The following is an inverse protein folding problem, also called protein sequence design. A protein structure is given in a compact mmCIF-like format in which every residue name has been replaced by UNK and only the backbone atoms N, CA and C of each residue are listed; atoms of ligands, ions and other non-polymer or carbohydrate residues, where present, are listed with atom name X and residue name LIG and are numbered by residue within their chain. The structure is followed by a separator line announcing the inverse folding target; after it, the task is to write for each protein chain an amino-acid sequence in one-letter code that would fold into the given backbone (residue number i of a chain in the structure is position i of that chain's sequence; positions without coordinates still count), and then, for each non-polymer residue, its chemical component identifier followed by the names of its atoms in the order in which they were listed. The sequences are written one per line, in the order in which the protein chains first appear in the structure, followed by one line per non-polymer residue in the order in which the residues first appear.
data_IF_865936544658
#
_entry.id   IF_865936544658
#
_cell.length_a   1.000
_cell.length_b   1.000
_cell.length_c   1.000
_cell.angle_alpha   90.00
_cell.angle_beta   90.00
_cell.angle_gamma   90.00
#
_symmetry.space_group_name_H-M   'P 1'
#
loop_
_entity.id
_entity.type
_entity.pdbx_description
1 polymer ?
#
# COMPACT_ATOMS: atom_id res chain seq x y z
N UNK A 1 79.15 3.95 8.99
CA UNK A 1 78.14 3.99 8.20
C UNK A 1 76.70 3.34 8.02
N UNK A 2 76.16 3.23 10.00
CA UNK A 2 75.16 4.12 10.40
C UNK A 2 73.60 4.35 9.96
N UNK A 3 72.59 4.07 10.69
CA UNK A 3 71.13 4.12 10.12
C UNK A 3 70.41 2.71 9.97
N UNK A 4 70.01 1.87 10.96
CA UNK A 4 68.31 2.36 11.94
C UNK A 4 67.44 2.70 10.80
N UNK A 5 66.14 2.57 11.50
CA UNK A 5 65.85 2.33 12.82
C UNK A 5 64.23 1.80 12.14
N UNK A 6 63.48 1.01 13.39
CA UNK A 6 61.96 0.76 13.80
C UNK A 6 61.34 0.47 12.35
N UNK A 7 60.73 -0.89 12.26
CA UNK A 7 59.63 -1.59 12.12
C UNK A 7 58.92 -1.13 13.46
N UNK A 8 57.72 0.23 12.93
CA UNK A 8 56.70 0.21 13.90
C UNK A 8 55.80 0.63 13.62
N UNK A 9 54.46 -0.21 14.06
CA UNK A 9 52.79 0.25 13.98
C UNK A 9 52.28 0.21 12.19
N UNK A 10 51.69 -0.94 11.96
CA UNK A 10 49.75 -0.61 11.81
C UNK A 10 49.46 -2.33 12.22
N UNK A 11 48.81 -2.34 13.94
CA UNK A 11 47.80 -2.35 14.02
C UNK A 11 46.58 -2.21 13.30
N UNK A 12 46.10 -2.81 12.27
CA UNK A 12 44.85 -2.76 11.28
C UNK A 12 44.05 -3.65 11.86
N UNK A 13 42.88 -2.93 12.33
CA UNK A 13 41.74 -3.55 12.93
C UNK A 13 41.12 -4.42 11.74
N UNK A 14 40.75 -5.24 11.07
CA UNK A 14 39.89 -6.59 10.61
C UNK A 14 38.69 -5.25 10.77
N UNK A 15 38.66 -4.10 9.26
CA UNK A 15 37.72 -3.50 9.19
C UNK A 15 36.63 -4.93 9.01
N UNK A 16 35.73 -4.53 9.86
CA UNK A 16 34.33 -5.59 9.95
C UNK A 16 33.49 -4.87 8.85
N UNK A 17 32.89 -5.73 8.08
CA UNK A 17 31.80 -4.96 7.10
C UNK A 17 30.71 -4.89 7.65
N UNK A 18 30.63 -3.97 8.63
CA UNK A 18 29.29 -3.10 9.81
C UNK A 18 29.13 -1.92 9.13
N UNK A 19 29.78 -1.77 7.82
CA UNK A 19 29.30 0.10 7.32
C UNK A 19 28.74 -0.18 5.97
N UNK A 20 27.72 -1.16 6.00
CA UNK A 20 26.49 -1.29 4.91
C UNK A 20 25.21 -1.47 4.96
N UNK A 21 25.02 -0.75 6.36
CA UNK A 21 23.66 -0.28 7.18
C UNK A 21 23.11 0.46 6.47
N UNK A 22 22.03 0.76 5.61
CA UNK A 22 21.52 2.24 4.49
C UNK A 22 21.14 3.30 5.80
N UNK A 23 22.23 3.65 5.25
CA UNK A 23 22.03 5.40 6.13
C UNK A 23 20.53 5.65 6.76
N UNK A 24 20.33 5.20 8.36
CA UNK A 24 18.91 5.36 8.66
C UNK A 24 18.55 6.56 9.35
N UNK A 25 18.05 7.54 8.83
CA UNK A 25 17.53 8.35 9.59
C UNK A 25 17.12 8.19 10.86
N UNK A 26 17.19 8.43 12.18
CA UNK A 26 16.97 8.01 12.97
C UNK A 26 15.41 8.67 13.05
N UNK A 27 14.73 7.88 13.80
CA UNK A 27 13.17 8.71 14.35
C UNK A 27 13.36 9.67 15.25
N UNK A 28 12.87 10.44 14.91
CA UNK A 28 12.69 12.50 15.63
C UNK A 28 12.60 11.82 16.66
N UNK A 29 12.97 12.53 18.11
CA UNK A 29 12.40 11.98 19.27
C UNK A 29 11.07 12.48 19.76
N UNK A 30 10.34 13.12 18.88
CA UNK A 30 9.03 13.15 18.93
C UNK A 30 7.82 12.12 18.28
N UNK A 31 8.41 10.63 17.77
CA UNK A 31 7.52 10.00 17.13
C UNK A 31 6.79 9.09 18.68
N UNK A 32 5.39 9.50 18.83
CA UNK A 32 5.00 8.69 19.94
C UNK A 32 4.23 7.93 19.02
N UNK A 33 3.21 6.41 20.25
CA UNK A 33 2.59 5.83 19.79
C UNK A 33 0.79 6.28 19.02
N UNK A 34 0.78 7.14 20.10
CA UNK A 34 -0.85 7.64 19.82
C UNK A 34 -0.60 9.20 18.72
N UNK A 35 0.39 9.44 18.42
CA UNK A 35 0.41 10.20 17.30
C UNK A 35 0.43 9.55 16.07
N UNK A 36 1.50 8.50 16.09
CA UNK A 36 1.08 7.46 14.89
C UNK A 36 -0.30 6.89 14.47
N UNK A 37 -0.92 6.25 15.64
CA UNK A 37 -2.20 5.82 16.10
C UNK A 37 -3.00 6.99 15.42
N UNK A 38 -3.04 8.35 15.61
CA UNK A 38 -4.23 9.67 14.98
C UNK A 38 -3.60 9.50 13.65
N UNK A 39 -2.55 9.36 12.92
CA UNK A 39 -2.18 9.97 11.60
C UNK A 39 -2.61 8.40 11.04
N UNK A 40 -2.41 7.52 11.05
CA UNK A 40 -3.16 6.54 9.97
C UNK A 40 -4.89 6.06 10.60
N UNK A 41 -5.08 6.72 11.62
CA UNK A 41 -6.42 6.73 11.60
C UNK A 41 -7.31 7.91 10.94
N UNK A 42 -6.73 8.73 10.97
CA UNK A 42 -6.47 10.33 9.91
C UNK A 42 -6.78 9.43 8.55
N UNK A 43 -5.71 9.09 8.38
CA UNK A 43 -5.59 8.82 6.52
C UNK A 43 -6.65 7.46 6.03
N UNK A 44 -6.93 6.96 7.22
CA UNK A 44 -7.65 5.76 7.32
C UNK A 44 -8.93 6.44 7.00
N UNK A 45 -9.77 7.11 7.34
CA UNK A 45 -11.21 7.94 7.22
C UNK A 45 -11.08 8.84 6.18
N UNK A 46 -10.01 9.19 5.66
CA UNK A 46 -10.24 10.47 4.37
C UNK A 46 -10.12 9.60 3.46
N UNK A 47 -9.22 8.31 3.09
CA UNK A 47 -8.41 7.62 2.24
C UNK A 47 -9.97 7.20 1.45
N UNK A 48 -10.56 7.44 0.37
CA UNK A 48 -11.54 6.57 -0.67
C UNK A 48 -10.31 5.83 -1.86
N UNK A 49 -10.75 4.86 -2.27
CA UNK A 49 -10.87 4.32 -3.86
C UNK A 49 -9.36 3.98 -4.33
N UNK A 50 -8.45 3.25 -3.16
CA UNK A 50 -7.16 2.40 -3.10
C UNK A 50 -6.04 3.59 -3.37
N UNK A 51 -5.70 4.41 -3.47
CA UNK A 51 -5.06 5.86 -3.19
C UNK A 51 -4.26 5.71 -1.85
N UNK A 52 -4.17 4.92 -0.65
CA UNK A 52 -3.92 4.84 0.62
C UNK A 52 -2.18 4.68 0.56
N UNK A 53 -1.76 3.88 0.11
CA UNK A 53 0.03 3.71 -0.05
C UNK A 53 0.39 5.60 -0.83
N UNK A 54 -0.33 5.87 -1.59
CA UNK A 54 0.43 7.33 -1.89
C UNK A 54 -0.17 8.19 -0.50
N UNK A 55 -1.60 8.19 0.11
CA UNK A 55 -1.25 8.80 0.78
C UNK A 55 -0.11 8.91 2.56
N UNK A 56 0.28 7.11 2.31
CA UNK A 56 1.49 7.24 3.36
C UNK A 56 2.83 7.88 2.88
N UNK A 57 3.02 7.62 1.57
CA UNK A 57 4.01 8.16 0.68
C UNK A 57 3.59 9.55 0.56
N UNK A 58 2.88 10.39 0.88
CA UNK A 58 2.98 11.53 1.33
C UNK A 58 2.98 12.27 2.72
N UNK A 59 2.44 11.02 3.25
CA UNK A 59 2.39 11.75 4.89
C UNK A 59 4.00 11.52 5.53
N UNK A 60 4.25 10.75 5.28
CA UNK A 60 5.47 9.61 5.77
C UNK A 60 7.12 10.32 5.35
N UNK A 61 6.69 10.55 4.03
CA UNK A 61 8.01 10.62 2.90
C UNK A 61 8.07 12.48 2.84
N UNK A 62 7.27 12.70 2.30
CA UNK A 62 7.46 14.21 1.98
C UNK A 62 6.40 15.46 2.83
N UNK A 63 5.77 15.29 4.00
CA UNK A 63 5.47 16.00 4.63
C UNK A 63 6.06 15.84 6.29
N UNK A 64 6.30 14.76 6.20
CA UNK A 64 7.21 14.19 7.74
C UNK A 64 8.61 14.31 7.45
N UNK A 65 9.07 13.60 6.51
CA UNK A 65 10.52 13.44 5.97
C UNK A 65 11.28 12.54 7.33
N UNK A 66 10.37 11.46 7.61
CA UNK A 66 10.43 9.94 8.34
C UNK A 66 10.88 9.05 7.85
N UNK A 67 11.22 8.70 6.75
CA UNK A 67 11.60 7.47 5.63
C UNK A 67 12.17 8.47 4.47
N UNK A 68 12.90 7.74 3.49
CA UNK A 68 13.52 8.26 2.32
C UNK A 68 12.39 7.34 1.20
N UNK A 69 12.50 7.59 0.39
CA UNK A 69 11.08 6.99 -0.77
C UNK A 69 11.58 5.55 -1.57
N UNK A 70 13.48 5.32 -1.14
CA UNK A 70 13.14 4.04 -1.19
C UNK A 70 13.69 3.13 -0.41
N UNK A 71 13.38 3.88 0.83
CA UNK A 71 12.44 2.87 2.07
C UNK A 71 11.25 2.74 1.98
N UNK A 72 10.31 3.58 2.00
CA UNK A 72 9.27 3.44 1.73
C UNK A 72 8.50 2.24 0.94
N UNK A 73 9.01 2.23 -0.64
CA UNK A 73 9.15 1.99 -1.86
C UNK A 73 9.75 0.09 -1.55
N UNK A 74 10.82 -0.02 -0.62
CA UNK A 74 10.82 -1.58 -0.38
C UNK A 74 9.90 -1.84 0.61
N UNK A 75 9.87 -1.45 1.75
CA UNK A 75 8.27 -1.45 2.91
C UNK A 75 6.92 -1.73 1.69
N UNK A 76 6.98 -0.93 0.66
CA UNK A 76 5.79 -1.09 0.20
C UNK A 76 6.15 -2.46 -0.78
N UNK A 77 6.80 -2.99 -1.34
CA UNK A 77 7.20 -4.07 -2.23
C UNK A 77 7.01 -5.59 -0.92
N UNK A 78 7.58 -5.26 0.00
CA UNK A 78 7.84 -6.51 0.94
C UNK A 78 5.96 -6.94 1.58
N UNK A 79 5.70 -5.58 1.68
CA UNK A 79 4.38 -5.08 1.99
C UNK A 79 3.12 -6.07 1.23
N UNK A 80 3.21 -6.05 -0.05
CA UNK A 80 2.73 -6.64 -1.54
C UNK A 80 3.38 -7.75 -1.83
N UNK A 81 4.26 -8.85 -1.28
CA UNK A 81 4.74 -9.74 -1.06
C UNK A 81 4.08 -10.67 0.27
N UNK A 82 3.86 -9.98 0.96
CA UNK A 82 3.00 -10.95 2.46
C UNK A 82 1.28 -11.03 1.81
N UNK A 83 0.75 -11.88 2.00
CA UNK A 83 -0.58 -12.08 2.06
C UNK A 83 -1.55 -10.81 2.79
N UNK A 84 -2.44 -10.65 2.20
CA UNK A 84 -3.49 -10.35 3.01
C UNK A 84 -3.86 -9.05 1.98
N UNK A 85 -4.47 -7.72 3.19
CA UNK A 85 -4.44 -6.25 2.91
C UNK A 85 -3.34 -5.68 2.85
N UNK A 86 -3.04 -5.38 1.29
CA UNK A 86 -1.27 -4.91 1.04
C UNK A 86 -1.25 -3.06 2.58
N UNK A 87 -2.28 -2.15 2.44
CA UNK A 87 -2.08 -1.35 3.02
C UNK A 87 -2.00 -1.37 4.75
N UNK A 88 -2.59 -2.46 5.27
CA UNK A 88 -2.47 -3.31 6.97
C UNK A 88 -1.16 -3.56 7.03
N UNK A 89 -0.40 -4.34 5.97
CA UNK A 89 0.81 -4.84 5.71
C UNK A 89 1.69 -3.77 6.05
N UNK A 90 1.54 -2.30 5.20
CA UNK A 90 2.37 -1.00 4.70
C UNK A 90 2.44 -0.75 5.97
N UNK A 91 0.84 -0.54 6.96
CA UNK A 91 1.04 0.15 7.77
C UNK A 91 1.51 -0.20 9.54
N UNK A 92 1.61 -1.61 9.18
CA UNK A 92 2.50 -2.62 10.28
C UNK A 92 3.82 -2.31 10.21
N UNK A 93 4.29 -2.10 8.86
CA UNK A 93 5.67 -2.63 8.55
C UNK A 93 6.34 -0.75 8.14
N UNK A 94 5.29 0.13 8.68
CA UNK A 94 5.94 1.92 8.75
C UNK A 94 5.83 1.90 10.15
N UNK A 95 4.88 1.58 10.42
CA UNK A 95 4.67 1.62 11.92
C UNK A 95 6.14 0.97 12.90
N UNK A 96 6.48 -0.47 12.90
CA UNK A 96 7.40 -1.18 13.46
C UNK A 96 8.56 -0.29 12.80
N UNK A 97 8.85 0.44 11.70
CA UNK A 97 10.23 0.98 11.44
C UNK A 97 10.12 2.03 12.76
N UNK A 98 9.26 2.84 12.63
CA UNK A 98 9.31 4.12 13.10
C UNK A 98 9.36 3.57 14.75
N UNK A 99 8.88 2.86 15.86
CA UNK A 99 8.63 2.81 17.01
C UNK A 99 8.49 1.33 17.50
N UNK A 100 9.20 0.67 16.65
CA UNK A 100 9.07 -1.13 16.91
C UNK A 100 7.94 -1.71 16.62
N UNK A 101 7.56 -2.47 17.71
CA UNK A 101 6.79 -3.69 18.16
C UNK A 101 4.87 -2.37 18.80
N UNK A 102 5.49 -1.72 19.39
CA UNK A 102 4.63 -0.65 19.57
C UNK A 102 3.82 0.12 18.17
N UNK A 103 4.79 0.94 17.84
CA UNK A 103 4.15 1.24 16.29
C UNK A 103 3.63 0.77 15.74
N UNK A 104 4.38 -0.65 15.51
CA UNK A 104 3.64 -1.63 14.33
C UNK A 104 1.86 -2.55 15.51
N UNK A 105 1.80 -2.30 16.39
CA UNK A 105 0.23 -2.32 16.81
C UNK A 105 -0.24 -1.02 16.88
N UNK A 106 0.06 0.12 16.74
CA UNK A 106 -0.44 1.55 16.80
C UNK A 106 -0.79 1.60 15.25
N UNK A 107 0.15 1.34 14.47
CA UNK A 107 -0.27 1.77 13.11
C UNK A 107 -1.86 0.54 12.25
N UNK A 108 -1.31 -0.66 12.88
CA UNK A 108 -2.67 -1.46 12.70
C UNK A 108 -3.96 -1.31 13.21
N UNK A 109 -4.08 -0.57 14.56
CA UNK A 109 -4.90 -0.30 15.06
C UNK A 109 -5.43 1.14 14.47
N UNK A 110 -4.60 1.75 14.07
CA UNK A 110 -4.97 3.22 13.57
C UNK A 110 -5.47 3.00 12.71
N UNK A 111 -5.68 2.16 11.96
CA UNK A 111 -6.16 1.47 10.19
C UNK A 111 -7.83 0.85 10.52
N UNK A 112 -7.38 0.39 11.40
CA UNK A 112 -8.55 -0.81 11.71
C UNK A 112 -10.03 -0.44 12.37
N UNK A 113 -9.53 0.22 14.04
CA UNK A 113 -10.26 0.85 14.46
C UNK A 113 -11.48 1.93 14.72
N UNK A 114 -10.88 2.74 13.99
CA UNK A 114 -11.82 3.85 13.43
C UNK A 114 -12.62 3.15 12.80
N UNK A 115 -12.19 2.32 11.69
CA UNK A 115 -13.00 1.98 10.35
C UNK A 115 -14.25 0.90 11.12
N UNK A 116 -13.90 0.47 11.89
CA UNK A 116 -14.91 -0.78 12.85
C UNK A 116 -15.68 0.55 13.49
N UNK A 117 -15.68 1.04 14.63
CA UNK A 117 -16.73 1.82 15.41
C UNK A 117 -17.12 2.93 14.25
N UNK A 118 -16.39 3.11 13.27
CA UNK A 118 -17.69 3.94 11.96
C UNK A 118 -18.52 2.91 11.67
N UNK A 119 -18.57 1.47 11.20
CA UNK A 119 -19.13 0.60 11.03
C UNK A 119 -20.21 0.56 11.87
N UNK A 120 -20.07 0.22 12.98
CA UNK A 120 -20.69 -0.21 14.16
C UNK A 120 -21.62 0.89 14.43
N UNK A 121 -21.23 1.78 14.35
CA UNK A 121 -21.95 3.11 14.75
C UNK A 121 -23.31 3.29 14.25
N UNK A 122 -22.61 3.08 12.67
CA UNK A 122 -23.82 3.30 11.38
C UNK A 122 -24.91 2.29 11.74
N UNK A 123 -24.16 1.28 12.17
CA UNK A 123 -25.10 -0.20 11.57
C UNK A 123 -25.79 0.12 13.32
N UNK A 124 -25.39 0.54 14.19
CA UNK A 124 -26.07 0.83 15.23
C UNK A 124 -27.69 1.74 15.17
N UNK A 125 -27.15 3.20 14.30
CA UNK A 125 -27.85 3.79 13.74
C UNK A 125 -28.80 3.44 12.96
N UNK A 126 -28.28 2.60 12.01
CA UNK A 126 -29.31 2.00 10.57
C UNK A 126 -30.56 1.29 11.57
N UNK A 127 -29.91 0.61 12.90
CA UNK A 127 -30.74 -0.26 13.20
C UNK A 127 -31.65 0.66 14.36
N UNK A 128 -31.72 2.01 14.99
CA UNK A 128 -33.12 3.01 15.45
C UNK A 128 -33.90 2.93 14.37
N UNK A 129 -33.46 3.56 13.11
CA UNK A 129 -34.50 4.06 11.76
C UNK A 129 -35.23 3.17 11.44
N UNK A 130 -34.82 1.74 10.81
CA UNK A 130 -34.55 0.85 10.22
C UNK A 130 -36.34 0.26 10.03
N UNK A 131 -37.02 0.57 11.31
CA UNK A 131 -38.56 0.85 10.86
C UNK A 131 -39.19 1.91 10.28
N UNK A 132 -38.12 2.62 9.33
CA UNK A 132 -38.91 3.64 8.44
C UNK A 132 -38.94 2.85 6.90
N UNK A 133 -40.01 3.55 6.62
CA UNK A 133 -40.02 2.71 5.15
C UNK A 133 -38.84 3.66 3.92
N UNK A 134 -38.50 5.06 4.64
CA UNK A 134 -37.92 5.91 4.12
C UNK A 134 -36.05 5.66 3.92
N UNK A 135 -35.85 4.21 5.18
CA UNK A 135 -34.50 4.31 5.49
C UNK A 135 -34.01 3.12 4.53
N UNK A 136 -34.68 2.51 3.95
CA UNK A 136 -34.63 1.72 2.70
C UNK A 136 -34.01 2.66 1.55
N UNK A 137 -34.83 3.39 1.10
CA UNK A 137 -34.63 3.58 0.15
C UNK A 137 -33.01 4.82 0.52
N UNK A 138 -32.98 5.79 1.60
CA UNK A 138 -31.90 5.95 1.59
C UNK A 138 -30.57 4.81 1.40
N UNK A 139 -31.05 3.92 1.97
CA UNK A 139 -29.64 2.74 2.24
C UNK A 139 -29.48 2.32 0.13
N UNK A 140 -30.37 1.81 -0.16
CA UNK A 140 -30.29 1.71 -1.57
C UNK A 140 -29.69 3.05 -2.42
N UNK A 141 -30.22 4.40 -2.49
CA UNK A 141 -29.06 5.31 -2.53
C UNK A 141 -27.85 5.34 -2.24
N UNK A 142 -27.08 5.07 -1.16
CA UNK A 142 -26.03 5.33 -0.97
C UNK A 142 -25.44 3.78 -1.39
N UNK A 143 -25.88 3.07 -1.67
CA UNK A 143 -25.30 1.83 -2.30
C UNK A 143 -25.27 2.66 -3.80
N UNK A 144 -25.70 2.80 -4.73
CA UNK A 144 -26.07 3.03 -5.67
C UNK A 144 -24.99 4.33 -6.34
N UNK A 145 -24.73 5.12 -4.51
CA UNK A 145 -23.19 6.16 -4.63
C UNK A 145 -22.46 5.14 -4.58
N UNK A 146 -22.02 4.38 -3.69
CA UNK A 146 -20.77 3.39 -3.72
C UNK A 146 -20.40 2.67 -4.92
N UNK A 147 -21.30 2.09 -5.90
CA UNK A 147 -21.36 1.77 -7.36
C UNK A 147 -20.73 2.65 -8.38
N UNK A 148 -21.45 3.98 -7.86
CA UNK A 148 -21.29 5.00 -8.93
C UNK A 148 -19.62 5.36 -8.63
N UNK A 149 -19.40 5.35 -7.49
CA UNK A 149 -17.49 6.21 -7.11
C UNK A 149 -16.75 4.85 -7.32
N UNK A 150 -16.89 3.42 -7.13
CA UNK A 150 -16.44 2.42 -7.30
C UNK A 150 -16.33 2.26 -9.52
N UNK A 151 -17.45 3.07 -10.21
CA UNK A 151 -17.57 2.67 -11.52
C UNK A 151 -16.11 4.28 -11.73
N UNK A 152 -16.57 5.18 -11.37
CA UNK A 152 -15.35 6.15 -11.85
C UNK A 152 -14.04 5.94 -11.30
N UNK A 153 -13.63 5.55 -10.07
CA UNK A 153 -12.36 4.51 -9.84
C UNK A 153 -11.66 3.56 -10.87
N UNK A 154 -12.38 2.59 -11.39
CA UNK A 154 -12.56 1.85 -12.60
C UNK A 154 -12.11 2.54 -14.08
N UNK A 155 -13.04 4.06 -14.22
CA UNK A 155 -13.03 4.94 -15.46
C UNK A 155 -11.75 5.15 -15.47
N UNK A 156 -11.33 5.72 -13.97
CA UNK A 156 -10.13 6.50 -13.74
C UNK A 156 -8.44 5.55 -14.00
N UNK A 157 -8.83 4.26 -13.71
CA UNK A 157 -7.57 3.26 -13.89
C UNK A 157 -8.18 2.79 -15.34
N UNK A 158 -8.79 2.87 -16.01
CA UNK A 158 -9.10 2.12 -17.63
C UNK A 158 -8.23 3.54 -18.37
N UNK A 159 -8.25 4.73 -17.93
CA UNK A 159 -8.17 6.14 -18.46
C UNK A 159 -6.65 6.06 -18.35
N UNK A 160 -5.77 5.65 -17.70
CA UNK A 160 -4.29 5.32 -17.67
C UNK A 160 -3.84 4.54 -17.87
N UNK A 161 -4.43 3.29 -19.25
CA UNK A 161 -4.23 2.50 -20.06
C UNK A 161 -3.65 3.14 -21.10
N UNK A 162 -2.42 2.64 -21.04
CA UNK A 162 -1.87 3.51 -22.83
C UNK A 162 -2.94 3.40 -23.90
N UNK A 163 -2.78 4.30 -24.74
CA UNK A 163 -3.65 3.89 -26.15
C UNK A 163 -3.14 3.04 -27.51
N UNK A 164 -3.58 1.98 -27.06
CA UNK A 164 -3.51 0.90 -27.22
C UNK A 164 -4.80 -0.13 -27.38
N UNK A 165 -5.12 -0.73 -28.48
CA UNK A 165 -6.01 -1.84 -28.85
C UNK A 165 -6.13 -2.60 -27.54
N UNK A 166 -4.47 -3.56 -28.03
CA UNK A 166 -4.80 -4.35 -27.18
C UNK A 166 -5.20 -4.81 -25.92
N UNK A 167 -4.32 -3.38 -24.61
CA UNK A 167 -4.61 -3.63 -23.50
C UNK A 167 -6.49 -3.32 -23.03
N UNK A 168 -7.63 -2.51 -24.21
CA UNK A 168 -8.51 -2.16 -24.19
C UNK A 168 -9.09 -3.55 -24.20
N UNK A 169 -8.28 -4.53 -25.01
CA UNK A 169 -8.96 -5.98 -25.50
C UNK A 169 -8.99 -6.88 -24.25
N UNK A 170 -7.70 -6.90 -23.35
CA UNK A 170 -7.31 -7.32 -22.44
C UNK A 170 -8.51 -7.22 -21.41
N UNK A 171 -8.85 -6.12 -20.96
CA UNK A 171 -10.04 -5.56 -20.30
C UNK A 171 -11.37 -5.55 -20.52
N UNK A 172 -11.79 -6.03 -21.62
CA UNK A 172 -12.83 -6.10 -21.94
C UNK A 172 -13.34 -8.11 -22.39
N UNK A 173 -11.72 -8.37 -22.36
CA UNK A 173 -12.50 -9.85 -22.16
C UNK A 173 -12.19 -10.58 -21.07
N UNK A 174 -11.28 -9.78 -20.09
CA UNK A 174 -11.05 -9.78 -18.81
C UNK A 174 -12.45 -9.97 -17.86
N UNK A 175 -12.98 -8.72 -18.37
CA UNK A 175 -14.55 -8.31 -17.63
C UNK A 175 -15.55 -9.35 -18.34
N UNK A 176 -15.30 -10.33 -19.27
CA UNK A 176 -16.64 -10.53 -19.79
C UNK A 176 -16.77 -11.64 -19.48
N UNK A 177 -14.97 -12.51 -18.91
CA UNK A 177 -14.77 -13.97 -18.49
C UNK A 177 -14.92 -13.58 -16.84
N UNK A 178 -15.06 -13.04 -16.09
CA UNK A 178 -15.32 -12.84 -15.01
C UNK A 178 -16.70 -12.21 -14.71
N UNK A 179 -17.71 -11.23 -15.68
CA UNK A 179 -19.07 -10.80 -15.15
C UNK A 179 -20.09 -11.72 -15.69
N UNK A 180 -19.50 -12.40 -17.31
CA UNK A 180 -20.67 -13.19 -17.96
C UNK A 180 -20.42 -14.61 -17.48
N UNK A 181 -19.08 -14.87 -17.80
CA UNK A 181 -19.00 -16.41 -17.62
C UNK A 181 -18.82 -16.87 -16.10
N UNK A 182 -18.74 -15.90 -15.33
CA UNK A 182 -18.64 -16.11 -13.60
C UNK A 182 -17.33 -16.83 -13.89
N UNK A 183 -16.39 -17.00 -14.42
CA UNK A 183 -14.97 -17.77 -14.12
C UNK A 183 -14.20 -17.04 -12.75
N UNK A 184 -13.95 -18.10 -12.08
CA UNK A 184 -13.06 -17.99 -10.63
C UNK A 184 -12.67 -16.95 -11.26
N UNK A 185 -12.14 -15.80 -10.68
CA UNK A 185 -11.35 -14.44 -10.35
C UNK A 185 -9.45 -15.01 -10.97
N UNK A 186 -9.38 -16.00 -9.73
CA UNK A 186 -8.28 -16.60 -9.82
C UNK A 186 -7.45 -17.38 -11.28
N UNK A 187 -8.76 -17.75 -11.89
CA UNK A 187 -8.15 -18.49 -13.18
C UNK A 187 -8.09 -17.40 -14.04
N UNK A 188 -9.18 -16.46 -13.90
CA UNK A 188 -9.24 -15.09 -15.26
C UNK A 188 -8.09 -14.50 -15.19
N UNK A 189 -7.57 -14.18 -13.86
CA UNK A 189 -5.99 -13.42 -13.36
C UNK A 189 -4.56 -13.98 -14.19
N UNK A 190 -5.11 -15.30 -13.33
CA UNK A 190 -3.87 -16.20 -14.09
C UNK A 190 -3.59 -16.37 -15.44
N UNK A 191 -4.07 -16.42 -16.59
CA UNK A 191 -4.50 -17.08 -17.48
C UNK A 191 -4.81 -15.67 -18.14
N UNK A 192 -5.06 -14.72 -18.29
CA UNK A 192 -4.94 -13.26 -18.77
C UNK A 192 -3.61 -12.61 -18.57
N UNK A 193 -3.33 -12.58 -17.07
CA UNK A 193 -1.91 -12.02 -16.82
C UNK A 193 -0.61 -12.86 -17.59
N UNK A 194 -0.85 -14.12 -17.61
CA UNK A 194 0.27 -14.54 -18.09
C UNK A 194 0.05 -14.59 -19.91
N UNK A 195 -0.84 -14.25 -20.40
CA UNK A 195 -0.85 -13.68 -21.76
C UNK A 195 -0.35 -12.80 -22.07
N UNK A 196 -0.78 -11.67 -21.21
CA UNK A 196 -0.49 -10.26 -21.05
C UNK A 196 1.12 -9.96 -21.34
N UNK A 197 1.86 -10.64 -20.17
CA UNK A 197 3.37 -10.59 -19.70
C UNK A 197 4.09 -11.29 -20.73
N UNK A 198 3.25 -12.29 -21.55
CA UNK A 198 4.31 -13.21 -22.21
C UNK A 198 3.72 -12.60 -23.85
N UNK A 199 2.56 -11.92 -24.28
CA UNK A 199 2.82 -10.91 -25.29
C UNK A 199 3.58 -9.62 -25.47
N UNK A 200 3.76 -9.10 -24.43
CA UNK A 200 4.95 -8.13 -24.27
C UNK A 200 6.02 -8.15 -24.23
N UNK A 201 6.68 -9.45 -23.58
CA UNK A 201 7.64 -10.07 -23.37
C UNK A 201 8.46 -10.63 -24.92
N UNK A 202 7.34 -11.44 -25.89
CA UNK A 202 7.77 -11.19 -27.34
C UNK A 202 7.48 -10.35 -28.16
N UNK A 203 6.83 -9.29 -27.65
CA UNK A 203 7.01 -7.64 -28.75
C UNK A 203 8.14 -6.95 -28.20
N UNK A 204 8.56 -6.94 -27.06
CA UNK A 204 10.22 -6.55 -26.77
C UNK A 204 11.42 -7.08 -27.49
N UNK A 205 10.80 -8.57 -27.26
CA UNK A 205 12.13 -9.35 -27.93
C UNK A 205 12.24 -8.96 -29.39
N UNK A 206 11.14 -8.31 -30.26
CA UNK A 206 11.25 -8.11 -31.61
C UNK A 206 11.79 -6.83 -31.97
N UNK A 207 12.02 -5.88 -30.66
CA UNK A 207 12.25 -4.34 -31.29
C UNK A 207 13.69 -4.44 -31.14
N UNK A 208 14.86 -4.31 -32.16
CA UNK A 208 16.04 -4.42 -32.37
C UNK A 208 16.43 -2.98 -31.98
#
# INVERSE_FOLDING_TARGET
MAKGIHGQDVSDPVSTPEDDAPHHAPPPREVTSLGLFLIFARIGLTSFGGGLSGWFMREFVHDRHWMSEDEFLNGLALSQALPGVNVKNLAIWIGYRLLGWRGAVAGFCGIIFPAAVVIILLGAFFSAIASFPLTHIALAGAAAGAIGLSLSMAITAARRLPRRVFPYLVLLATFAAAAVFRVSLVWTVLIAGALSVGYEYVREARQP
#
